data_IF_744059933180
#
_entry.id   IF_744059933180
#
_cell.length_a   1.000
_cell.length_b   1.000
_cell.length_c   1.000
_cell.angle_alpha   90.00
_cell.angle_beta   90.00
_cell.angle_gamma   90.00
#
_symmetry.space_group_name_H-M   'P 1'
#
loop_
_entity.id
_entity.type
_entity.pdbx_description
1 polymer ?
#
# COMPACT_ATOMS: atom_id res chain seq x y z
N UNK A 1 23.55 16.99 -16.93
CA UNK A 1 23.71 17.07 -15.93
C UNK A 1 22.99 16.32 -15.42
N UNK A 2 23.63 14.99 -14.84
CA UNK A 2 22.95 14.27 -14.89
C UNK A 2 22.49 14.16 -12.88
N UNK A 3 21.17 14.91 -13.15
CA UNK A 3 20.40 14.52 -11.23
C UNK A 3 20.97 12.82 -10.62
N UNK A 4 22.11 13.24 -9.83
CA UNK A 4 21.71 11.77 -9.26
C UNK A 4 20.26 11.69 -8.27
N UNK A 5 19.69 10.56 -8.85
CA UNK A 5 18.36 10.28 -8.13
C UNK A 5 18.29 9.88 -6.96
N UNK A 6 17.95 10.24 -5.53
CA UNK A 6 18.26 9.58 -4.33
C UNK A 6 17.72 7.94 -4.23
N UNK A 7 18.80 7.25 -4.01
CA UNK A 7 18.52 5.94 -3.64
C UNK A 7 18.18 5.50 -2.83
N UNK A 8 16.51 5.64 -3.16
CA UNK A 8 15.33 5.40 -2.22
C UNK A 8 14.00 5.92 -3.12
N UNK A 9 13.02 5.60 -2.22
CA UNK A 9 11.48 6.02 -2.37
C UNK A 9 11.44 7.31 -2.31
N UNK A 10 10.84 8.10 -3.27
CA UNK A 10 10.50 9.38 -3.22
C UNK A 10 8.94 10.07 -2.68
N UNK A 11 8.96 10.84 -1.56
CA UNK A 11 7.89 10.97 -1.04
C UNK A 11 6.51 11.75 -2.49
N UNK A 12 5.48 11.68 -1.99
CA UNK A 12 4.69 12.40 -2.86
C UNK A 12 4.28 13.10 -1.94
N UNK A 13 4.49 14.84 -2.32
CA UNK A 13 3.85 15.62 -1.86
C UNK A 13 3.00 16.47 -2.90
N UNK A 14 1.75 16.59 -1.80
CA UNK A 14 0.47 16.91 -2.60
C UNK A 14 0.81 18.04 -2.34
N UNK A 15 0.07 19.37 -3.63
CA UNK A 15 0.05 20.45 -3.59
C UNK A 15 -0.95 21.31 -2.45
N UNK A 16 -0.94 22.34 -2.20
CA UNK A 16 -2.29 22.38 -1.06
C UNK A 16 -3.45 22.94 -1.52
N UNK A 17 -2.97 22.94 -2.74
CA UNK A 17 -4.61 23.58 -3.80
C UNK A 17 -5.47 21.97 -4.42
N UNK A 18 -4.57 20.89 -3.52
CA UNK A 18 -5.05 19.85 -4.16
C UNK A 18 -5.75 18.91 -2.82
N UNK A 19 -7.20 19.57 -2.37
CA UNK A 19 -7.92 18.75 -1.18
C UNK A 19 -8.70 17.72 -1.10
N UNK A 20 -9.35 17.54 -2.25
CA UNK A 20 -10.22 16.69 -2.53
C UNK A 20 -10.00 14.98 -3.06
N UNK A 21 -10.25 13.95 -2.82
CA UNK A 21 -9.55 12.96 -3.19
C UNK A 21 -9.64 12.55 -4.77
N UNK A 22 -10.57 13.20 -5.18
CA UNK A 22 -10.10 13.29 -6.93
C UNK A 22 -9.05 13.63 -7.54
N UNK A 23 -8.99 14.98 -7.17
CA UNK A 23 -7.81 15.63 -7.92
C UNK A 23 -6.33 15.04 -7.06
N UNK A 24 -6.43 14.69 -5.60
CA UNK A 24 -4.67 13.92 -5.50
C UNK A 24 -4.84 12.67 -6.27
N UNK A 25 -5.53 11.70 -6.68
CA UNK A 25 -5.41 10.72 -7.12
C UNK A 25 -4.95 10.99 -8.67
N UNK A 26 -5.62 12.10 -9.26
CA UNK A 26 -5.23 12.61 -11.00
C UNK A 26 -3.90 12.89 -10.49
N UNK A 27 -3.47 13.89 -9.73
CA UNK A 27 -1.61 14.80 -9.22
C UNK A 27 -0.84 13.09 -9.35
N UNK A 28 -1.61 12.20 -8.54
CA UNK A 28 -0.67 10.97 -7.90
C UNK A 28 -0.33 9.91 -9.48
N UNK A 29 -1.40 9.92 -10.45
CA UNK A 29 -1.38 9.23 -11.61
C UNK A 29 -0.40 9.86 -12.38
N UNK A 30 -0.69 11.56 -12.45
CA UNK A 30 0.09 12.59 -13.28
C UNK A 30 1.48 12.78 -12.58
N UNK A 31 1.85 12.57 -11.76
CA UNK A 31 3.33 11.79 -11.33
C UNK A 31 4.41 10.90 -11.17
N UNK A 32 3.05 9.44 -11.21
CA UNK A 32 3.65 8.21 -11.71
C UNK A 32 4.08 8.30 -13.35
N UNK A 33 3.32 9.04 -13.42
CA UNK A 33 3.08 9.17 -15.51
C UNK A 33 4.78 9.79 -15.85
N UNK A 34 5.02 10.76 -14.86
CA UNK A 34 5.97 11.57 -15.25
C UNK A 34 7.33 11.03 -15.08
N UNK A 35 6.99 10.02 -14.72
CA UNK A 35 8.78 9.07 -13.89
C UNK A 35 8.36 8.04 -13.44
N UNK A 36 8.33 6.78 -14.89
CA UNK A 36 8.00 5.88 -14.46
C UNK A 36 8.70 4.76 -13.71
N UNK A 37 9.68 5.06 -13.64
CA UNK A 37 11.12 4.52 -13.25
C UNK A 37 11.34 4.89 -11.62
N UNK A 38 10.21 5.42 -11.21
CA UNK A 38 10.67 6.09 -10.11
C UNK A 38 9.98 5.41 -9.07
N UNK A 39 10.25 5.04 -7.68
CA UNK A 39 9.30 4.39 -6.54
C UNK A 39 8.95 5.90 -5.83
N UNK A 40 7.55 5.74 -5.43
CA UNK A 40 7.36 6.55 -5.03
C UNK A 40 6.19 5.81 -3.17
N UNK A 41 6.61 7.23 -2.55
CA UNK A 41 6.39 6.82 -1.03
C UNK A 41 4.69 7.81 -0.92
N UNK A 42 3.61 7.08 -0.37
CA UNK A 42 2.75 8.14 0.58
C UNK A 42 2.62 7.79 1.92
N UNK A 43 2.39 8.63 2.38
CA UNK A 43 2.40 8.59 4.33
C UNK A 43 1.21 9.28 5.07
N UNK A 44 0.43 8.12 5.83
CA UNK A 44 -0.42 8.63 6.80
C UNK A 44 0.00 9.73 7.98
N UNK A 45 -0.51 10.40 8.08
CA UNK A 45 -0.46 11.29 9.65
C UNK A 45 -1.82 10.81 10.59
N UNK A 46 -0.81 10.12 11.38
CA UNK A 46 -1.70 9.37 12.74
C UNK A 46 -0.75 10.19 13.97
N UNK A 47 -1.61 10.88 14.76
CA UNK A 47 -1.30 11.59 16.20
C UNK A 47 -0.18 12.26 16.02
N UNK A 48 0.34 13.23 15.30
CA UNK A 48 1.81 13.75 14.89
C UNK A 48 2.82 12.95 14.38
N UNK A 49 2.79 12.30 14.09
CA UNK A 49 3.59 10.76 13.61
C UNK A 49 3.26 10.62 12.30
N UNK A 50 4.11 10.51 10.85
CA UNK A 50 4.01 10.76 9.63
C UNK A 50 4.78 9.00 9.59
N UNK A 51 3.67 8.01 8.66
CA UNK A 51 3.91 6.95 9.18
C UNK A 51 4.14 6.27 6.95
N UNK A 52 5.07 5.51 7.06
CA UNK A 52 4.92 5.46 5.66
C UNK A 52 4.16 4.30 5.16
N UNK A 53 3.02 4.53 4.37
CA UNK A 53 1.73 3.10 4.50
C UNK A 53 1.83 2.83 2.95
N UNK A 54 2.42 3.42 1.77
CA UNK A 54 2.23 3.05 0.76
C UNK A 54 3.42 2.95 0.17
N UNK A 55 3.79 1.91 -0.97
CA UNK A 55 4.89 2.16 -1.93
C UNK A 55 4.30 1.98 -2.90
N UNK A 56 4.95 2.82 -4.15
CA UNK A 56 4.16 2.92 -5.50
C UNK A 56 4.73 3.17 -6.20
N UNK A 57 4.61 2.81 -7.93
CA UNK A 57 5.67 2.74 -9.57
C UNK A 57 4.40 2.96 -10.44
N UNK A 58 4.87 3.24 -11.08
CA UNK A 58 3.87 3.31 -12.37
C UNK A 58 3.97 2.15 -12.85
N UNK A 59 2.64 1.40 -13.08
CA UNK A 59 2.28 0.52 -13.64
C UNK A 59 0.95 0.57 -14.26
N UNK A 60 0.75 -0.62 -15.55
CA UNK A 60 -0.34 -0.20 -16.70
C UNK A 60 -1.63 -1.00 -15.36
N UNK A 61 -0.98 -1.90 -14.37
CA UNK A 61 -2.08 -2.54 -13.68
C UNK A 61 -1.78 -2.00 -11.88
N UNK A 62 -3.21 -0.93 -12.03
CA UNK A 62 -3.63 -0.42 -10.57
C UNK A 62 -3.11 -1.24 -9.32
N UNK A 63 -3.89 -2.65 -9.64
CA UNK A 63 -3.83 -3.42 -8.38
C UNK A 63 -2.19 -3.70 -7.82
N UNK A 64 -1.17 -2.94 -8.80
CA UNK A 64 -0.02 -3.81 -7.90
C UNK A 64 0.62 -2.94 -7.37
N UNK A 65 -0.37 -1.99 -6.36
CA UNK A 65 0.61 -0.94 -5.56
C UNK A 65 0.66 -1.75 -3.81
N UNK A 66 1.61 -1.33 -3.50
CA UNK A 66 1.96 -2.36 -2.49
C UNK A 66 1.37 -1.20 -1.12
N UNK A 67 0.91 -2.03 -0.80
CA UNK A 67 0.51 -1.36 0.55
C UNK A 67 1.15 -2.56 1.72
N UNK A 68 1.17 -1.35 2.99
CA UNK A 68 2.00 -3.05 3.96
C UNK A 68 2.24 -2.03 5.32
N UNK A 69 2.89 -3.51 6.21
CA UNK A 69 3.50 -1.95 7.67
C UNK A 69 4.52 -1.06 7.31
N UNK A 70 5.12 -0.32 7.65
CA UNK A 70 6.11 0.85 7.24
C UNK A 70 7.41 -0.16 7.21
N UNK A 71 7.94 -1.49 8.19
CA UNK A 71 8.71 -2.05 8.37
C UNK A 71 8.80 -2.88 6.63
N UNK A 72 7.47 -3.83 6.35
CA UNK A 72 7.91 -4.24 5.34
C UNK A 72 7.91 -3.56 3.61
N UNK A 73 7.66 -2.59 3.70
CA UNK A 73 7.74 -1.15 2.50
C UNK A 73 8.85 -1.15 2.80
N UNK A 74 9.99 -0.61 4.09
CA UNK A 74 11.85 -0.23 4.10
C UNK A 74 12.10 -1.77 3.46
N UNK A 75 11.64 -2.79 4.03
CA UNK A 75 12.62 -3.99 3.12
C UNK A 75 11.92 -4.17 1.76
N UNK A 76 11.04 -4.03 1.15
CA UNK A 76 10.86 -4.05 0.07
C UNK A 76 11.59 -2.64 -0.69
N UNK A 77 11.60 -2.04 -0.46
CA UNK A 77 12.51 -0.71 -0.87
C UNK A 77 13.99 -1.06 -1.25
N UNK A 78 14.40 -1.66 -0.22
CA UNK A 78 16.11 -2.31 -0.33
C UNK A 78 15.61 -3.61 -1.36
N UNK A 79 14.63 -4.16 -1.22
CA UNK A 79 14.82 -5.30 -2.72
C UNK A 79 15.07 -4.55 -4.42
N UNK A 80 14.22 -3.57 -4.06
CA UNK A 80 13.82 -2.60 -5.35
C UNK A 80 15.17 -1.87 -6.22
N UNK A 81 16.03 -1.81 -5.12
CA UNK A 81 16.77 -1.24 -5.41
C UNK A 81 18.12 -2.30 -6.52
N UNK A 82 18.41 -3.57 -5.14
CA UNK A 82 18.71 -4.53 -5.97
C UNK A 82 17.95 -4.89 -7.45
N UNK A 83 16.72 -5.10 -7.89
CA UNK A 83 16.07 -5.46 -8.96
C UNK A 83 16.38 -4.94 -9.79
N UNK A 84 16.36 -3.43 -9.17
CA UNK A 84 16.57 -1.94 -10.67
C UNK A 84 18.08 -2.41 -11.18
N UNK A 85 18.95 -2.72 -10.23
CA UNK A 85 20.07 -2.58 -10.59
C UNK A 85 20.56 -3.80 -11.45
N UNK A 86 19.81 -4.66 -11.18
CA UNK A 86 20.27 -6.19 -11.71
C UNK A 86 19.36 -5.86 -13.55
N UNK A 87 18.32 -5.22 -13.50
CA UNK A 87 17.60 -4.99 -14.49
C UNK A 87 18.78 -4.00 -15.26
N UNK A 88 19.17 -2.72 -14.72
CA UNK A 88 20.21 -2.32 -15.88
C UNK A 88 21.23 -3.06 -16.37
N UNK A 89 22.01 -3.75 -16.10
CA UNK A 89 22.87 -4.68 -16.12
C UNK A 89 22.75 -5.62 -17.22
N UNK A 90 21.26 -6.24 -16.97
CA UNK A 90 20.41 -6.77 -18.53
C UNK A 90 20.04 -6.17 -19.64
N UNK A 91 19.75 -4.92 -19.60
CA UNK A 91 19.88 -4.09 -21.11
C UNK A 91 21.32 -3.37 -21.53
N UNK A 92 22.32 -3.94 -20.86
CA UNK A 92 23.58 -3.25 -21.26
C UNK A 92 24.46 -4.29 -21.93
N UNK A 93 23.75 -5.98 -22.17
CA UNK A 93 24.73 -7.01 -22.88
C UNK A 93 24.15 -7.53 -23.70
N UNK A 94 23.01 -6.61 -24.40
CA UNK A 94 22.47 -7.10 -25.63
C UNK A 94 23.64 -6.20 -27.26
N UNK A 95 24.21 -7.34 -28.26
CA UNK A 95 25.03 -6.91 -29.41
C UNK A 95 23.95 -6.98 -30.00
N UNK A 96 23.77 -5.46 -30.67
CA UNK A 96 23.24 -4.94 -32.02
C UNK A 96 23.87 -5.79 -32.97
N UNK A 97 22.84 -6.01 -33.86
CA UNK A 97 22.76 -6.53 -35.30
C UNK A 97 22.57 -5.01 -36.00
N UNK A 98 23.14 -4.83 -36.91
CA UNK A 98 23.03 -3.30 -37.66
C UNK A 98 22.54 -3.95 -39.04
N UNK A 99 21.59 -2.77 -39.23
CA UNK A 99 21.04 -2.69 -40.43
C UNK A 99 21.21 -2.65 -41.86
N UNK A 100 20.08 -3.32 -42.79
CA UNK A 100 19.56 -2.16 -43.89
C UNK A 100 19.07 -3.22 -45.12
N UNK A 101 18.07 -2.97 -45.28
CA UNK A 101 17.39 -3.21 -46.39
C UNK A 101 16.39 -2.25 -46.50
N UNK A 102 16.62 -0.67 -47.01
CA UNK A 102 15.70 0.16 -47.70
C UNK A 102 14.78 -0.51 -49.31
N UNK A 103 13.72 0.19 -49.18
CA UNK A 103 12.99 0.16 -50.75
C UNK A 103 11.48 0.56 -50.66
N UNK A 104 11.56 2.14 -50.91
CA UNK A 104 10.44 2.43 -51.88
C UNK A 104 9.01 2.33 -51.29
N UNK A 105 8.22 3.79 -51.47
CA UNK A 105 7.34 4.32 -51.62
C UNK A 105 6.98 4.64 -53.18
N UNK A 106 6.11 4.76 -53.32
CA UNK A 106 5.28 5.52 -54.50
C UNK A 106 4.09 5.44 -54.97
N UNK A 107 2.87 5.87 -54.83
CA UNK A 107 2.00 6.38 -55.79
C UNK A 107 1.05 5.78 -57.20
N UNK A 108 -0.23 5.54 -57.18
CA UNK A 108 -1.09 6.00 -58.35
C UNK A 108 -2.46 5.63 -57.97
N UNK A 109 -3.30 7.45 -58.48
CA UNK A 109 -3.83 8.36 -59.06
C UNK A 109 -5.03 7.21 -59.65
N UNK A 110 -6.49 7.18 -59.13
CA UNK A 110 -8.01 7.78 -59.64
C UNK A 110 -8.01 7.20 -61.40
N UNK A 111 -9.59 6.29 -60.89
CA UNK A 111 -10.70 6.70 -61.75
C UNK A 111 -11.51 6.10 -61.43
N UNK A 112 -12.57 6.76 -60.95
CA UNK A 112 -13.88 7.77 -62.05
C UNK A 112 -14.44 7.17 -62.64
N UNK A 113 -15.83 5.98 -62.37
CA UNK A 113 -17.27 6.31 -62.95
C UNK A 113 -18.42 5.31 -62.26
N UNK A 114 -19.69 6.37 -62.07
CA UNK A 114 -20.84 5.85 -61.37
C UNK A 114 -21.85 6.58 -62.70
N UNK A 115 -23.52 6.50 -62.90
CA UNK A 115 -24.55 5.24 -62.63
C UNK A 115 -25.03 5.40 -63.47
N UNK A 116 -26.27 4.74 -63.90
CA UNK A 116 -27.49 4.93 -62.79
C UNK A 116 -28.37 3.71 -62.13
N UNK A 117 -29.29 4.61 -61.37
CA UNK A 117 -30.92 4.09 -61.14
C UNK A 117 -31.22 2.72 -60.57
N UNK A 118 -31.78 2.69 -59.50
CA UNK A 118 -32.96 3.34 -58.72
C UNK A 118 -33.04 2.94 -57.07
N UNK A 119 -33.81 4.02 -56.51
CA UNK A 119 -34.48 4.20 -55.00
C UNK A 119 -35.95 3.23 -55.24
N UNK A 120 -36.33 2.88 -53.77
CA UNK A 120 -36.59 3.43 -52.82
C UNK A 120 -36.17 2.97 -51.25
N UNK A 121 -36.03 3.79 -49.80
CA UNK A 121 -35.87 3.72 -48.86
C UNK A 121 -36.44 2.72 -48.06
N UNK A 122 -36.21 2.04 -46.82
CA UNK A 122 -36.78 2.60 -45.31
C UNK A 122 -35.99 2.91 -44.80
N UNK A 123 -36.34 4.23 -43.76
CA UNK A 123 -36.26 5.14 -42.88
C UNK A 123 -36.57 4.37 -41.76
N UNK A 124 -35.57 3.53 -40.87
CA UNK A 124 -36.13 4.15 -39.34
C UNK A 124 -34.37 3.06 -38.64
N UNK A 125 -33.38 3.79 -39.09
CA UNK A 125 -32.59 3.46 -38.04
C UNK A 125 -32.74 4.74 -36.70
N UNK A 126 -33.32 3.37 -35.92
CA UNK A 126 -33.56 3.97 -34.14
C UNK A 126 -32.19 3.37 -33.26
N UNK A 127 -31.76 4.53 -32.56
CA UNK A 127 -30.49 4.58 -32.49
C UNK A 127 -30.58 2.92 -31.28
N UNK A 128 -29.64 2.08 -31.11
CA UNK A 128 -29.92 1.08 -30.24
C UNK A 128 -28.62 1.48 -29.09
N UNK A 129 -28.09 2.61 -29.09
CA UNK A 129 -27.07 2.95 -27.82
C UNK A 129 -27.53 2.98 -27.16
N UNK A 130 -28.66 3.23 -26.64
CA UNK A 130 -29.21 3.73 -25.15
C UNK A 130 -29.25 2.17 -24.40
N UNK A 131 -29.43 0.90 -24.95
CA UNK A 131 -29.59 -0.05 -23.86
C UNK A 131 -28.28 -0.84 -23.69
N UNK A 132 -27.33 -0.50 -24.39
CA UNK A 132 -26.00 -0.52 -23.99
C UNK A 132 -24.87 -0.21 -23.01
N UNK A 133 -25.84 1.08 -23.37
CA UNK A 133 -25.15 2.11 -22.29
C UNK A 133 -25.77 2.06 -21.26
N UNK A 134 -26.91 1.59 -20.53
CA UNK A 134 -27.86 1.35 -19.43
C UNK A 134 -27.40 0.35 -19.00
N UNK A 135 -26.91 -0.72 -19.69
CA UNK A 135 -26.58 -2.43 -19.44
C UNK A 135 -25.32 -2.18 -18.42
N UNK A 136 -24.04 -1.41 -19.06
CA UNK A 136 -22.66 -0.91 -18.92
C UNK A 136 -22.98 0.14 -17.47
N UNK A 137 -24.27 1.10 -17.56
CA UNK A 137 -23.78 1.44 -15.96
C UNK A 137 -24.56 0.96 -14.98
N UNK A 138 -25.24 -0.36 -15.06
CA UNK A 138 -25.46 -1.50 -13.86
C UNK A 138 -24.36 -1.92 -13.62
N UNK A 139 -23.82 -2.26 -14.13
CA UNK A 139 -22.27 -3.40 -14.67
C UNK A 139 -21.41 -2.75 -13.46
N UNK A 140 -21.59 -1.30 -13.93
CA UNK A 140 -20.27 -0.34 -13.22
C UNK A 140 -21.03 -0.15 -11.73
N UNK A 141 -22.39 -0.37 -11.49
CA UNK A 141 -23.13 -0.31 -10.50
C UNK A 141 -23.05 -1.29 -9.31
N UNK A 142 -23.05 -2.21 -10.13
CA UNK A 142 -22.77 -3.58 -9.43
C UNK A 142 -21.46 -3.82 -8.71
N UNK A 143 -20.28 -3.79 -9.58
CA UNK A 143 -19.01 -3.48 -9.44
C UNK A 143 -18.55 -2.48 -8.36
N UNK A 144 -19.45 -1.20 -8.49
CA UNK A 144 -18.69 -0.30 -7.22
C UNK A 144 -19.40 -0.36 -5.66
N UNK A 145 -20.68 -1.49 -5.90
CA UNK A 145 -21.37 -2.09 -4.67
C UNK A 145 -20.27 -2.98 -4.23
N UNK A 146 -20.09 -4.16 -4.99
CA UNK A 146 -18.88 -5.06 -4.43
C UNK A 146 -17.76 -4.70 -3.88
N UNK A 147 -17.16 -3.65 -4.27
CA UNK A 147 -15.93 -3.11 -3.93
C UNK A 147 -15.97 -2.11 -2.90
N UNK A 148 -17.31 -1.59 -2.67
CA UNK A 148 -17.93 -0.78 -1.08
C UNK A 148 -17.62 -2.44 -0.41
N UNK A 149 -18.39 -3.16 -0.55
CA UNK A 149 -19.13 -4.22 0.49
C UNK A 149 -17.67 -4.97 0.88
N UNK A 150 -16.53 -4.71 -0.58
CA UNK A 150 -15.01 -5.57 0.13
C UNK A 150 -14.55 -4.56 0.77
N UNK A 151 -14.67 -3.28 0.74
CA UNK A 151 -13.69 -2.31 0.80
C UNK A 151 -14.15 -2.65 2.79
N UNK A 152 -15.26 -2.41 3.10
CA UNK A 152 -15.99 -2.44 4.62
C UNK A 152 -15.72 -3.61 5.06
N UNK A 153 -15.29 -4.86 4.37
CA UNK A 153 -15.42 -6.16 5.55
C UNK A 153 -13.32 -5.63 5.23
N UNK A 154 -12.98 -5.65 4.80
CA UNK A 154 -11.43 -5.03 5.01
C UNK A 154 -11.26 -3.97 5.63
N UNK A 155 -11.84 -3.33 5.56
CA UNK A 155 -11.63 -2.71 6.76
C UNK A 155 -12.28 -2.56 8.46
N UNK A 156 -13.32 -3.36 8.47
CA UNK A 156 -13.61 -4.38 9.71
C UNK A 156 -12.53 -5.17 10.34
N UNK A 157 -12.35 -6.22 9.37
CA UNK A 157 -11.57 -6.86 9.47
C UNK A 157 -9.64 -5.83 10.03
N UNK A 158 -9.26 -5.15 8.84
CA UNK A 158 -8.16 -4.48 9.98
C UNK A 158 -9.03 -3.45 11.34
N UNK A 159 -10.08 -3.33 11.46
CA UNK A 159 -10.33 -2.61 12.85
C UNK A 159 -10.66 -3.64 13.97
N UNK A 160 -10.67 -4.87 13.08
CA UNK A 160 -10.53 -6.21 14.23
C UNK A 160 -9.04 -6.39 14.52
N UNK A 161 -8.20 -5.09 14.47
CA UNK A 161 -7.34 -4.78 15.56
C UNK A 161 -7.74 -4.57 17.11
N UNK A 162 -8.79 -5.03 17.05
CA UNK A 162 -9.63 -4.96 18.46
C UNK A 162 -8.82 -6.33 18.92
N UNK A 163 -8.27 -7.10 18.30
CA UNK A 163 -7.29 -8.33 18.81
C UNK A 163 -6.46 -7.87 19.49
N UNK A 164 -5.57 -6.74 18.24
CA UNK A 164 -4.26 -6.75 19.28
C UNK A 164 -4.56 -5.42 20.42
N UNK A 165 -5.84 -4.79 20.14
CA UNK A 165 -5.97 -3.97 21.91
C UNK A 165 -6.32 -4.66 22.80
N UNK A 166 -7.01 -5.96 22.51
CA UNK A 166 -7.38 -6.93 23.44
C UNK A 166 -6.34 -7.52 24.09
N UNK A 167 -5.39 -7.69 23.37
CA UNK A 167 -3.58 -8.13 23.88
C UNK A 167 -2.64 -7.18 24.42
N UNK A 168 -3.61 -5.71 23.98
CA UNK A 168 -2.66 -4.73 25.25
C UNK A 168 -3.04 -4.25 26.07
N UNK A 169 -4.39 -5.33 26.11
CA UNK A 169 -5.29 -5.16 27.46
C UNK A 169 -5.01 -6.15 28.52
N UNK A 170 -4.95 -7.43 27.68
CA UNK A 170 -4.73 -8.74 28.50
C UNK A 170 -3.09 -8.67 29.06
N UNK A 171 -2.00 -7.85 28.82
CA UNK A 171 -0.68 -7.49 28.75
C UNK A 171 -0.24 -6.21 29.79
N UNK A 172 -1.69 -5.35 29.76
CA UNK A 172 -1.48 -4.30 30.83
C UNK A 172 -2.00 -5.03 32.09
N UNK A 173 -2.95 -5.84 32.19
CA UNK A 173 -3.11 -6.91 33.29
C UNK A 173 -2.79 -7.61 33.66
N UNK A 174 -1.85 -8.50 33.11
CA UNK A 174 -0.69 -9.54 33.57
C UNK A 174 0.01 -8.73 34.04
N UNK A 175 0.76 -7.68 33.51
CA UNK A 175 1.67 -6.37 34.24
C UNK A 175 1.43 -5.79 35.40
N UNK A 176 0.19 -5.53 35.72
CA UNK A 176 -0.39 -5.45 37.13
C UNK A 176 -0.43 -6.40 37.75
N UNK A 177 -1.03 -7.46 37.92
CA UNK A 177 -1.27 -8.61 38.71
C UNK A 177 0.44 -9.23 38.86
N UNK A 178 1.24 -8.84 38.17
CA UNK A 178 2.80 -9.53 38.74
C UNK A 178 3.87 -8.34 39.34
N UNK A 179 2.91 -7.00 39.28
CA UNK A 179 3.73 -6.20 40.36
C UNK A 179 3.22 -6.21 41.38
N UNK A 180 1.97 -6.57 41.26
CA UNK A 180 0.52 -6.61 42.63
C UNK A 180 1.54 -7.95 43.91
N UNK A 181 1.64 -9.19 43.12
CA UNK A 181 2.20 -10.35 43.22
C UNK A 181 3.94 -9.66 44.28
N UNK A 182 4.83 -9.59 42.89
CA UNK A 182 5.72 -8.91 43.72
C UNK A 182 5.78 -7.76 44.68
N UNK A 183 5.18 -7.15 44.93
CA UNK A 183 4.86 -6.21 46.26
C UNK A 183 4.70 -7.04 47.53
N UNK A 184 3.29 -8.10 47.25
CA UNK A 184 3.33 -8.72 47.92
C UNK A 184 4.05 -9.53 48.79
N UNK A 185 5.26 -10.26 48.20
CA UNK A 185 6.03 -11.28 48.34
C UNK A 185 6.97 -10.30 48.73
N UNK A 186 7.53 -9.23 48.43
CA UNK A 186 8.25 -8.15 48.82
C UNK A 186 8.25 -7.62 51.01
N UNK A 187 6.47 -7.26 50.72
CA UNK A 187 6.06 -7.34 52.45
C UNK A 187 6.46 -8.25 53.31
N UNK A 188 5.83 -9.63 52.32
CA UNK A 188 5.72 -10.97 53.30
C UNK A 188 7.89 -10.99 53.55
N UNK A 189 8.21 -10.91 52.58
CA UNK A 189 10.02 -11.25 52.73
C UNK A 189 10.64 -9.73 54.18
N UNK A 190 9.72 -9.14 53.75
CA UNK A 190 10.80 -8.17 55.12
C UNK A 190 9.95 -8.41 56.56
N UNK A 191 8.57 -8.43 56.67
CA UNK A 191 7.92 -9.38 57.74
C UNK A 191 8.87 -10.43 58.42
N UNK A 192 9.07 -11.21 57.49
CA UNK A 192 9.70 -12.68 57.84
C UNK A 192 11.24 -12.10 58.16
N UNK A 193 11.72 -11.14 57.81
CA UNK A 193 13.00 -10.38 58.06
C UNK A 193 12.68 -9.74 59.45
N UNK A 194 12.00 -9.20 59.59
CA UNK A 194 12.05 -8.90 61.00
C UNK A 194 11.22 -9.54 62.25
N UNK A 195 10.41 -10.88 61.97
CA UNK A 195 10.38 -11.85 62.77
C UNK A 195 12.01 -12.46 63.29
N UNK A 196 12.63 -13.00 61.78
CA UNK A 196 14.41 -13.36 61.95
C UNK A 196 15.06 -12.85 63.14
N UNK A 197 14.90 -11.40 63.04
CA UNK A 197 15.93 -10.18 63.80
C UNK A 197 15.12 -10.90 65.62
N UNK A 198 13.52 -10.59 65.40
CA UNK A 198 13.32 -10.75 66.85
C UNK A 198 13.77 -12.11 67.88
N UNK A 199 13.63 -13.39 66.87
CA UNK A 199 13.57 -14.58 67.42
C UNK A 199 15.61 -14.76 67.53
N UNK A 200 16.20 -13.94 66.76
CA UNK A 200 17.70 -13.78 66.71
C UNK A 200 18.05 -14.28 68.35
N UNK A 201 17.81 -13.41 68.97
CA UNK A 201 18.04 -13.21 70.64
C UNK A 201 17.40 -14.59 71.65
N UNK A 202 17.02 -15.33 70.83
CA UNK A 202 16.45 -16.36 72.04
C UNK A 202 16.61 -17.94 71.40
N UNK A 203 17.86 -17.38 69.99
CA UNK A 203 18.21 -18.80 69.35
C UNK A 203 19.66 -19.21 70.49
N UNK A 204 20.52 -19.07 70.81
CA UNK A 204 21.18 -19.17 72.02
C UNK A 204 20.78 -20.37 73.41
N UNK A 205 19.49 -19.94 73.79
CA UNK A 205 18.59 -19.97 74.86
C UNK A 205 18.05 -22.40 74.47
N UNK A 206 18.23 -22.03 73.19
CA UNK A 206 17.57 -23.38 73.18
C UNK A 206 18.29 -24.35 72.55
N UNK A 207 19.64 -24.17 72.43
CA UNK A 207 20.95 -25.01 72.34
C UNK A 207 21.48 -25.84 73.41
N UNK A 208 21.04 -25.26 74.47
CA UNK A 208 21.57 -25.43 75.86
C UNK A 208 20.61 -26.55 76.48
N UNK A 209 19.46 -27.41 76.16
CA UNK A 209 18.41 -28.09 76.11
C UNK A 209 18.75 -29.21 75.18
#
# INVERSE_FOLDING_TARGET
MATEQPAGSTEIQYPVEVTNAQSRKQYKLSLLKSSPESLYCDYAHIEDRKIKNNLIFHTEHPTAWLCGSEASLHSFEDIFLLLKDEADKLETTSPEPDINAESTTTDSTVNTSEPPNTTPAPTNSTPVAPKYMEQMRETLALLEQDFTEFWELTMARLCEQSLSQQLRDEVCQVKRECRMALSEAMAELKELQEDMKLLEPSWPALKRT
#
